data_IF_701617141994
#
_entry.id   IF_701617141994
#
_cell.length_a   1.000
_cell.length_b   1.000
_cell.length_c   1.000
_cell.angle_alpha   90.00
_cell.angle_beta   90.00
_cell.angle_gamma   90.00
#
_symmetry.space_group_name_H-M   'P 1'
#
loop_
_entity.id
_entity.type
_entity.pdbx_description
1 polymer ?
#
# COMPACT_ATOMS: atom_id res chain seq x y z
N UNK A 1 -65.61 -19.46 -55.20
CA UNK A 1 -66.09 -19.92 -53.83
C UNK A 1 -64.58 -19.64 -52.57
N UNK A 2 -64.96 -17.91 -51.78
CA UNK A 2 -65.02 -17.55 -50.40
C UNK A 2 -63.90 -18.25 -49.86
N UNK A 3 -62.84 -17.43 -49.03
CA UNK A 3 -63.54 -16.25 -48.22
C UNK A 3 -62.13 -15.72 -47.82
N UNK A 4 -61.77 -14.38 -47.86
CA UNK A 4 -60.81 -13.75 -47.41
C UNK A 4 -61.13 -13.87 -45.34
N UNK A 5 -59.54 -13.62 -44.98
CA UNK A 5 -59.87 -12.93 -43.71
C UNK A 5 -57.97 -13.14 -43.23
N UNK A 6 -57.40 -11.91 -42.64
CA UNK A 6 -56.19 -10.96 -42.08
C UNK A 6 -55.80 -11.97 -40.73
N UNK A 7 -54.94 -11.34 -39.93
CA UNK A 7 -54.40 -11.29 -38.69
C UNK A 7 -53.10 -10.34 -38.56
N UNK A 8 -53.13 -9.11 -38.64
CA UNK A 8 -51.98 -7.46 -38.47
C UNK A 8 -51.39 -8.43 -36.80
N UNK A 9 -50.57 -8.63 -36.55
CA UNK A 9 -50.20 -8.18 -35.32
C UNK A 9 -48.59 -7.76 -35.19
N UNK A 10 -48.65 -6.55 -34.78
CA UNK A 10 -47.49 -5.55 -34.63
C UNK A 10 -46.67 -6.70 -33.57
N UNK A 11 -45.56 -6.19 -33.56
CA UNK A 11 -44.52 -5.82 -32.66
C UNK A 11 -43.05 -5.93 -33.59
N UNK A 12 -42.84 -4.77 -32.48
CA UNK A 12 -41.84 -3.84 -31.92
C UNK A 12 -40.77 -3.62 -32.73
N UNK A 13 -39.88 -3.10 -33.52
CA UNK A 13 -38.74 -2.77 -33.65
C UNK A 13 -38.10 -2.45 -31.93
N UNK A 14 -37.01 -3.07 -31.67
CA UNK A 14 -36.56 -2.96 -30.47
C UNK A 14 -35.06 -2.68 -30.73
N UNK A 15 -34.85 -1.77 -30.73
CA UNK A 15 -33.94 -0.57 -30.91
C UNK A 15 -32.39 -0.75 -29.20
N UNK A 16 -31.82 -1.94 -29.59
CA UNK A 16 -30.68 -2.30 -28.18
C UNK A 16 -29.44 -1.78 -28.74
N UNK A 17 -29.10 -0.53 -29.53
CA UNK A 17 -27.70 -0.20 -29.49
C UNK A 17 -27.11 -0.28 -28.40
N UNK A 18 -26.08 -1.48 -27.54
CA UNK A 18 -25.42 -1.13 -26.84
C UNK A 18 -24.35 -0.69 -27.00
N UNK A 19 -23.65 0.49 -27.10
CA UNK A 19 -22.79 1.07 -27.13
C UNK A 19 -22.26 0.50 -25.68
N UNK A 20 -21.08 -0.61 -26.41
CA UNK A 20 -19.95 -1.30 -25.60
C UNK A 20 -19.05 -0.09 -25.54
N UNK A 21 -18.74 0.86 -24.90
CA UNK A 21 -17.57 1.23 -24.49
C UNK A 21 -16.81 0.21 -23.79
N UNK A 22 -16.29 -0.29 -24.64
CA UNK A 22 -14.96 -1.09 -24.29
C UNK A 22 -13.79 0.23 -24.57
N UNK A 23 -13.60 0.89 -22.96
CA UNK A 23 -12.56 1.28 -22.06
C UNK A 23 -11.22 0.11 -22.64
N UNK A 24 -10.54 1.33 -23.51
CA UNK A 24 -8.97 0.25 -23.67
C UNK A 24 -7.93 0.37 -22.16
N UNK A 25 -8.68 -0.47 -21.53
CA UNK A 25 -7.72 -0.24 -20.39
C UNK A 25 -6.32 -1.00 -21.12
N UNK A 26 -5.30 -0.12 -21.74
CA UNK A 26 -3.90 0.00 -21.65
C UNK A 26 -3.20 -0.73 -20.41
N UNK A 27 -3.35 -2.04 -20.67
CA UNK A 27 -2.17 -2.84 -19.86
C UNK A 27 -0.70 -2.76 -20.68
N UNK A 28 0.15 -1.84 -20.17
CA UNK A 28 1.19 -2.46 -20.40
C UNK A 28 1.12 -3.40 -18.92
N UNK A 29 1.30 -4.47 -19.42
CA UNK A 29 2.12 -5.51 -18.34
C UNK A 29 3.48 -5.45 -18.02
N UNK A 30 3.78 -4.15 -17.36
CA UNK A 30 5.20 -3.80 -16.36
C UNK A 30 5.25 -5.22 -15.75
N UNK A 31 5.90 -5.83 -15.86
CA UNK A 31 6.22 -6.93 -14.61
C UNK A 31 6.87 -6.32 -13.54
N UNK A 32 5.71 -6.33 -12.45
CA UNK A 32 6.05 -5.97 -11.40
C UNK A 32 7.51 -6.39 -10.47
N UNK A 33 7.91 -5.28 -10.15
CA UNK A 33 9.73 -5.98 -9.35
C UNK A 33 9.50 -6.80 -8.36
N UNK A 34 7.93 -7.34 -7.50
CA UNK A 34 7.61 -8.49 -7.04
C UNK A 34 7.97 -9.60 -7.40
N UNK A 35 7.59 -9.42 -8.97
CA UNK A 35 7.54 -10.75 -9.65
C UNK A 35 8.67 -11.33 -10.03
N UNK A 36 9.61 -10.30 -10.01
CA UNK A 36 11.46 -10.87 -10.49
C UNK A 36 11.84 -11.07 -9.03
N UNK A 37 11.57 -10.32 -8.07
CA UNK A 37 11.91 -10.86 -7.05
C UNK A 37 11.52 -12.64 -6.49
N UNK A 38 10.19 -12.64 -6.75
CA UNK A 38 10.12 -14.07 -6.49
C UNK A 38 10.42 -14.98 -7.19
N UNK A 39 11.03 -14.70 -8.72
CA UNK A 39 11.63 -15.50 -9.64
C UNK A 39 12.95 -15.61 -9.25
N UNK A 40 13.75 -15.24 -8.90
CA UNK A 40 15.07 -15.22 -8.30
C UNK A 40 15.13 -15.62 -7.01
N UNK A 41 14.19 -15.65 -5.78
CA UNK A 41 13.71 -16.61 -5.21
C UNK A 41 13.40 -18.03 -4.94
N UNK A 42 13.02 -18.29 -6.65
CA UNK A 42 12.62 -19.37 -6.08
C UNK A 42 13.01 -20.71 -5.84
N UNK A 43 14.13 -21.07 -5.75
CA UNK A 43 14.78 -21.78 -4.94
C UNK A 43 14.87 -21.84 -3.71
N UNK A 44 14.71 -20.65 -2.80
CA UNK A 44 14.93 -20.39 -1.88
C UNK A 44 13.18 -20.57 -0.84
N UNK A 45 13.35 -21.51 0.32
CA UNK A 45 12.27 -22.44 0.82
C UNK A 45 11.28 -21.03 1.36
N UNK A 46 12.45 -20.22 2.16
CA UNK A 46 11.90 -19.65 3.10
C UNK A 46 12.37 -18.00 2.82
N UNK A 47 11.55 -17.15 2.75
CA UNK A 47 11.68 -15.58 2.71
C UNK A 47 10.60 -15.01 2.87
N UNK A 48 10.55 -13.46 3.45
CA UNK A 48 9.85 -12.49 3.32
C UNK A 48 10.39 -11.29 2.44
N UNK A 49 9.46 -10.65 1.87
CA UNK A 49 9.50 -9.54 1.19
C UNK A 49 8.90 -8.21 1.97
N UNK A 50 9.58 -7.18 2.85
CA UNK A 50 8.95 -6.12 3.29
C UNK A 50 8.70 -4.91 2.17
N UNK A 51 8.01 -4.29 2.36
CA UNK A 51 7.65 -2.56 1.76
C UNK A 51 8.79 -2.16 2.34
N UNK A 52 10.18 -1.76 2.25
CA UNK A 52 11.44 -0.93 3.03
C UNK A 52 10.68 0.44 2.97
N UNK A 53 10.23 1.41 2.09
CA UNK A 53 10.67 2.83 1.33
C UNK A 53 9.51 2.46 0.21
N UNK A 54 9.03 4.00 0.14
CA UNK A 54 8.49 3.97 -1.49
C UNK A 54 8.50 5.55 -1.46
N UNK A 55 8.14 5.89 -2.42
CA UNK A 55 8.11 7.55 -2.80
C UNK A 55 7.71 7.87 -4.16
N UNK A 56 7.29 9.18 -4.27
CA UNK A 56 6.76 9.69 -5.10
C UNK A 56 7.40 11.05 -6.04
N UNK A 57 8.40 10.73 -6.67
CA UNK A 57 8.97 12.01 -7.53
C UNK A 57 7.94 12.82 -9.15
N UNK A 58 8.77 13.50 -9.25
CA UNK A 58 8.27 14.56 -10.00
C UNK A 58 7.15 15.64 -10.24
N UNK A 59 7.12 16.61 -10.82
CA UNK A 59 5.86 17.80 -10.53
C UNK A 59 4.57 17.99 -11.63
N UNK A 60 4.98 17.56 -12.90
CA UNK A 60 4.14 17.27 -13.77
C UNK A 60 3.96 15.54 -14.34
N UNK A 61 4.91 14.86 -14.66
CA UNK A 61 5.28 13.52 -14.76
C UNK A 61 5.59 12.69 -13.39
N UNK A 62 4.57 11.83 -12.61
CA UNK A 62 4.99 11.33 -11.51
C UNK A 62 5.75 9.84 -12.00
N UNK A 63 6.73 9.75 -11.42
CA UNK A 63 7.53 8.34 -11.07
C UNK A 63 7.01 7.96 -9.30
N UNK A 64 6.82 6.39 -9.88
CA UNK A 64 6.49 5.95 -8.31
C UNK A 64 7.43 5.17 -8.38
N UNK A 65 8.12 4.53 -7.47
CA UNK A 65 9.37 3.69 -6.66
C UNK A 65 9.06 3.23 -5.49
N UNK A 66 9.23 1.74 -5.29
CA UNK A 66 9.55 1.00 -4.19
C UNK A 66 11.04 0.87 -3.86
N UNK A 67 11.17 0.55 -2.45
CA UNK A 67 12.25 -0.08 -1.94
C UNK A 67 12.05 -1.20 -1.22
N UNK A 68 12.54 -2.54 -1.60
CA UNK A 68 12.48 -3.56 -0.78
C UNK A 68 13.40 -4.13 0.17
N UNK A 69 13.12 -4.89 1.09
CA UNK A 69 14.25 -5.60 1.99
C UNK A 69 13.81 -6.94 1.96
N UNK A 70 14.35 -7.87 1.52
CA UNK A 70 14.37 -9.38 1.07
C UNK A 70 14.85 -9.88 2.74
N UNK A 71 14.37 -10.83 3.57
CA UNK A 71 14.73 -11.58 4.70
C UNK A 71 14.59 -13.02 4.29
N UNK A 72 15.67 -13.38 4.64
CA UNK A 72 16.30 -15.13 4.52
C UNK A 72 16.34 -15.26 5.83
N UNK A 73 16.62 -16.70 6.27
CA UNK A 73 16.60 -17.12 7.56
C UNK A 73 18.29 -16.37 8.13
N UNK A 74 19.02 -16.63 7.04
CA UNK A 74 20.24 -16.66 7.49
C UNK A 74 21.47 -15.01 6.95
N UNK A 75 20.34 -14.35 5.85
CA UNK A 75 20.72 -13.17 4.98
C UNK A 75 19.61 -12.26 5.26
N UNK A 76 20.33 -11.04 4.27
CA UNK A 76 18.95 -10.01 4.06
C UNK A 76 19.62 -9.24 3.10
N UNK A 77 18.68 -8.67 2.39
CA UNK A 77 19.23 -7.88 1.07
C UNK A 77 18.12 -6.99 0.85
N UNK A 78 18.47 -5.69 0.63
CA UNK A 78 17.61 -4.14 0.16
C UNK A 78 17.55 -4.12 -1.10
N UNK A 79 16.76 -4.04 -2.04
CA UNK A 79 17.09 -3.46 -3.31
C UNK A 79 17.22 -2.14 -3.34
N UNK A 80 17.67 -1.50 -4.52
CA UNK A 80 17.65 -0.09 -5.05
C UNK A 80 15.99 0.29 -5.25
N UNK A 81 15.99 1.11 -5.84
CA UNK A 81 14.76 2.04 -5.89
C UNK A 81 14.08 1.28 -7.18
N UNK A 82 12.97 0.90 -7.11
CA UNK A 82 12.29 -0.25 -8.13
C UNK A 82 10.99 0.88 -8.78
N UNK A 83 10.93 1.23 -10.20
CA UNK A 83 9.71 1.73 -10.49
C UNK A 83 8.86 0.66 -10.12
N UNK A 84 7.56 1.56 -10.27
CA UNK A 84 6.03 0.90 -9.81
C UNK A 84 4.95 1.47 -10.46
N UNK A 85 4.28 0.82 -11.01
CA UNK A 85 3.02 1.24 -11.34
C UNK A 85 2.43 2.27 -10.92
N UNK A 86 1.53 3.47 -11.26
CA UNK A 86 1.04 3.76 -10.13
C UNK A 86 0.26 3.66 -9.07
N UNK A 87 -0.61 2.61 -9.89
CA UNK A 87 -1.76 1.19 -9.55
C UNK A 87 -1.26 0.30 -8.79
N UNK A 88 -0.29 0.07 -8.78
CA UNK A 88 0.80 -0.96 -7.63
C UNK A 88 0.88 -0.09 -6.55
N UNK A 89 2.00 1.36 -6.50
CA UNK A 89 1.69 1.91 -5.47
C UNK A 89 0.68 2.55 -5.08
N UNK A 90 -0.23 3.11 -5.20
CA UNK A 90 -1.47 2.91 -4.53
C UNK A 90 -2.12 2.32 -4.13
N UNK A 91 -2.34 0.59 -4.49
CA UNK A 91 -2.69 -0.19 -3.69
C UNK A 91 -1.45 -0.60 -2.43
N UNK A 92 -0.37 -0.54 -2.42
CA UNK A 92 0.60 -0.82 -1.21
C UNK A 92 0.90 0.54 -0.42
N UNK A 93 -0.25 1.59 -0.62
CA UNK A 93 0.35 3.20 0.44
C UNK A 93 0.45 2.85 1.32
N UNK A 94 -0.53 2.13 2.20
CA UNK A 94 -0.78 1.86 3.62
C UNK A 94 0.25 0.89 4.25
N UNK A 95 0.88 0.03 3.36
CA UNK A 95 1.61 -1.34 3.21
C UNK A 95 3.25 -0.88 4.19
N UNK A 96 3.49 0.19 3.91
CA UNK A 96 4.95 0.43 4.21
C UNK A 96 5.25 -0.31 5.28
N UNK A 97 6.49 -0.66 5.82
CA UNK A 97 6.84 -1.69 7.07
C UNK A 97 6.39 -2.77 7.10
N UNK A 98 5.65 -3.32 6.27
CA UNK A 98 4.76 -4.88 5.98
C UNK A 98 5.62 -6.07 5.01
N UNK A 99 5.20 -6.71 5.64
CA UNK A 99 5.83 -7.66 4.60
C UNK A 99 4.55 -8.17 3.63
N UNK A 100 4.75 -8.43 2.15
CA UNK A 100 3.82 -7.73 0.81
C UNK A 100 3.75 -9.03 0.70
N UNK A 101 4.14 -10.48 0.79
CA UNK A 101 4.56 -12.11 0.35
C UNK A 101 5.37 -12.15 1.39
N UNK A 102 5.02 -13.54 2.10
CA UNK A 102 5.97 -14.68 2.76
C UNK A 102 6.26 -15.81 1.99
N UNK A 103 6.94 -16.57 2.07
CA UNK A 103 7.66 -18.01 1.63
C UNK A 103 7.85 -19.14 3.06
N UNK A 104 6.77 -19.90 2.95
CA UNK A 104 7.48 -20.62 4.37
C UNK A 104 7.40 -22.03 3.41
N UNK A 105 8.81 -22.74 4.07
CA UNK A 105 8.76 -24.55 3.62
C UNK A 105 8.52 -24.45 1.87
N UNK A 106 8.31 -23.86 1.31
CA UNK A 106 8.14 -24.05 -0.09
C UNK A 106 6.61 -23.08 -0.47
N UNK A 107 5.85 -23.10 0.35
CA UNK A 107 4.73 -22.46 0.06
C UNK A 107 4.59 -21.04 0.17
N UNK A 108 4.53 -20.25 -0.66
CA UNK A 108 4.25 -19.17 -0.84
C UNK A 108 3.01 -18.36 -0.16
N UNK A 109 2.88 -17.45 0.89
CA UNK A 109 1.48 -16.48 1.05
C UNK A 109 1.94 -14.78 0.53
N UNK A 110 0.94 -14.59 0.03
CA UNK A 110 0.55 -13.45 -0.59
C UNK A 110 -0.04 -12.39 -0.15
N UNK A 111 -0.79 -13.06 1.37
CA UNK A 111 -1.26 -11.77 2.29
C UNK A 111 -0.65 -10.83 2.90
N UNK A 112 -0.47 -9.52 2.79
CA UNK A 112 -0.18 -8.54 3.43
C UNK A 112 0.03 -9.07 5.14
N UNK A 113 1.24 -8.59 6.01
CA UNK A 113 0.86 -8.70 7.01
C UNK A 113 2.67 -7.83 8.26
N UNK A 114 2.25 -7.84 9.21
CA UNK A 114 3.34 -7.02 9.82
C UNK A 114 4.29 -7.95 9.54
N UNK A 115 5.55 -8.02 9.51
CA UNK A 115 6.90 -8.94 9.35
C UNK A 115 6.84 -9.94 10.41
N UNK A 116 7.35 -11.40 9.98
CA UNK A 116 7.39 -12.22 11.17
C UNK A 116 6.21 -12.80 11.03
N UNK A 117 5.07 -12.41 10.73
CA UNK A 117 3.69 -13.00 11.67
C UNK A 117 3.44 -14.34 11.02
N UNK A 118 3.61 -14.28 9.48
CA UNK A 118 3.35 -15.80 8.68
C UNK A 118 4.01 -16.93 9.20
N UNK A 119 5.56 -16.51 10.16
CA UNK A 119 6.06 -17.97 10.46
C UNK A 119 5.28 -17.63 12.04
N UNK A 120 5.08 -17.25 12.69
CA UNK A 120 4.66 -17.70 14.22
C UNK A 120 3.10 -18.55 14.19
N UNK A 121 3.56 -19.88 15.45
CA UNK A 121 2.29 -21.03 15.69
C UNK A 121 3.31 -22.19 14.82
N UNK A 122 4.23 -21.87 13.94
CA UNK A 122 4.62 -23.30 13.20
C UNK A 122 6.19 -23.82 13.85
N UNK A 123 5.87 -24.81 14.45
CA UNK A 123 6.89 -25.22 15.70
C UNK A 123 8.49 -25.61 14.70
N UNK A 124 8.92 -25.43 13.54
CA UNK A 124 10.19 -25.55 12.55
C UNK A 124 10.51 -24.43 13.11
N UNK A 125 9.75 -23.29 13.40
CA UNK A 125 10.37 -21.79 13.19
C UNK A 125 10.64 -21.26 14.54
N UNK A 126 9.80 -21.78 15.36
CA UNK A 126 9.99 -21.18 17.31
C UNK A 126 8.90 -22.47 17.91
N UNK A 127 9.08 -21.41 19.57
CA UNK A 127 8.24 -21.91 20.12
C UNK A 127 7.31 -20.95 20.80
N UNK A 128 6.22 -20.97 21.22
CA UNK A 128 5.83 -19.85 22.59
C UNK A 128 6.54 -19.90 24.08
N UNK A 129 6.63 -18.58 24.32
CA UNK A 129 7.62 -18.79 25.74
C UNK A 129 6.62 -17.67 27.07
N UNK A 130 6.32 -18.16 27.68
CA UNK A 130 6.06 -17.07 28.93
C UNK A 130 6.72 -16.23 29.04
N UNK A 131 6.12 -15.01 29.78
CA UNK A 131 7.19 -13.66 30.15
C UNK A 131 7.20 -13.83 31.57
N UNK A 132 7.47 -12.98 32.31
CA UNK A 132 7.84 -12.95 33.63
C UNK A 132 5.83 -12.02 34.37
N UNK A 133 5.06 -11.84 33.32
CA UNK A 133 4.07 -11.01 33.87
C UNK A 133 2.82 -11.80 33.33
N UNK A 134 3.02 -13.23 33.10
CA UNK A 134 1.67 -14.34 32.54
C UNK A 134 1.84 -14.55 30.89
N UNK A 135 1.41 -13.39 30.56
CA UNK A 135 1.89 -13.33 28.99
C UNK A 135 2.40 -14.44 28.45
N UNK A 136 2.40 -14.62 26.91
CA UNK A 136 2.88 -15.53 25.79
C UNK A 136 3.42 -14.65 25.21
N UNK A 137 4.70 -14.95 24.85
CA UNK A 137 5.15 -14.30 23.01
C UNK A 137 6.25 -15.13 22.81
N UNK A 138 6.30 -14.95 21.07
CA UNK A 138 6.59 -15.90 19.93
C UNK A 138 8.11 -15.87 20.29
N UNK A 139 9.51 -16.79 20.63
CA UNK A 139 10.35 -16.81 20.44
C UNK A 139 11.03 -17.61 19.12
N UNK A 140 11.00 -17.35 18.07
CA UNK A 140 12.16 -17.72 17.21
C UNK A 140 13.03 -18.35 17.52
N UNK A 141 13.60 -19.87 17.14
CA UNK A 141 14.53 -20.42 16.85
C UNK A 141 16.06 -19.42 16.67
N UNK A 142 17.19 -19.71 17.04
CA UNK A 142 18.30 -19.02 16.77
C UNK A 142 18.60 -19.07 15.86
N UNK A 143 18.28 -20.01 14.43
CA UNK A 143 18.78 -19.81 13.15
C UNK A 143 17.77 -19.16 12.46
N UNK A 144 17.10 -18.79 12.79
CA UNK A 144 16.31 -17.06 12.62
C UNK A 144 16.41 -16.02 13.57
N UNK A 145 17.70 -15.62 13.89
CA UNK A 145 17.54 -14.68 14.68
C UNK A 145 17.78 -13.67 14.30
N UNK A 146 17.79 -13.74 12.81
CA UNK A 146 17.64 -12.17 11.62
C UNK A 146 16.26 -11.71 11.55
N UNK A 147 15.59 -12.77 11.29
CA UNK A 147 13.93 -12.46 11.44
C UNK A 147 13.52 -11.67 12.71
N UNK A 148 13.92 -12.73 13.83
CA UNK A 148 13.71 -11.49 15.34
C UNK A 148 14.49 -10.60 15.16
N UNK A 149 15.74 -10.05 14.72
CA UNK A 149 15.83 -8.68 14.61
C UNK A 149 15.45 -7.89 14.20
N UNK A 150 15.19 -8.22 12.48
CA UNK A 150 14.76 -7.50 11.27
C UNK A 150 13.24 -7.16 11.76
N UNK A 151 12.17 -8.19 12.19
CA UNK A 151 11.01 -8.25 12.44
C UNK A 151 10.70 -7.40 13.77
N UNK A 152 11.22 -6.86 14.85
CA UNK A 152 10.91 -6.36 15.87
C UNK A 152 11.79 -6.56 16.94
N UNK A 153 12.56 -7.52 17.45
CA UNK A 153 13.69 -7.79 18.02
C UNK A 153 13.26 -7.85 19.34
N UNK A 154 14.09 -8.24 20.49
CA UNK A 154 13.44 -7.87 21.57
C UNK A 154 12.50 -6.83 22.21
N UNK A 155 12.60 -6.23 21.37
CA UNK A 155 11.95 -4.51 21.42
C UNK A 155 10.72 -4.52 21.33
N UNK A 156 10.08 -5.50 20.34
CA UNK A 156 8.66 -5.63 20.62
C UNK A 156 8.61 -7.10 20.05
N UNK A 157 8.47 -8.21 21.01
CA UNK A 157 7.90 -9.91 21.12
C UNK A 157 6.46 -9.78 20.36
N UNK A 158 6.51 -10.71 19.23
CA UNK A 158 4.70 -10.84 19.20
C UNK A 158 4.14 -12.12 20.12
N UNK A 159 3.51 -11.28 20.77
CA UNK A 159 2.08 -11.75 21.77
C UNK A 159 0.99 -12.50 21.58
N UNK A 160 1.11 -13.32 21.71
CA UNK A 160 -0.24 -14.38 21.83
C UNK A 160 -1.68 -13.99 21.09
N UNK A 161 -1.76 -12.82 21.88
CA UNK A 161 -3.24 -12.29 21.69
C UNK A 161 -2.88 -11.52 20.35
N UNK A 162 -1.62 -10.88 20.17
CA UNK A 162 -1.58 -9.86 19.09
C UNK A 162 -1.80 -11.14 16.93
N UNK A 163 -1.23 -12.25 17.66
CA UNK A 163 -0.98 -13.37 16.65
C UNK A 163 -2.83 -14.05 16.52
N UNK A 164 -3.53 -13.82 17.62
CA UNK A 164 -4.95 -14.20 17.52
C UNK A 164 -5.65 -13.45 16.65
N UNK A 165 -5.76 -12.38 17.12
CA UNK A 165 -6.08 -10.53 16.05
C UNK A 165 -5.99 -11.11 14.99
N UNK A 166 -4.31 -11.09 14.60
CA UNK A 166 -3.56 -11.36 13.44
C UNK A 166 -4.91 -12.68 12.95
N UNK A 167 -4.61 -13.75 13.25
CA UNK A 167 -5.52 -15.23 12.26
C UNK A 167 -7.06 -14.88 11.91
N UNK A 168 -6.98 -14.33 13.20
CA UNK A 168 -8.67 -13.47 13.14
C UNK A 168 -8.72 -12.57 11.58
N UNK A 169 -8.09 -11.61 11.67
CA UNK A 169 -8.04 -10.34 9.97
C UNK A 169 -7.36 -11.46 8.99
N UNK A 170 -6.34 -12.24 8.73
CA UNK A 170 -6.32 -13.51 8.15
C UNK A 170 -7.63 -14.00 7.43
N UNK A 171 -8.05 -14.99 8.46
CA UNK A 171 -9.61 -15.42 7.86
C UNK A 171 -9.86 -14.81 7.16
N UNK A 172 -10.80 -13.48 7.51
CA UNK A 172 -11.26 -12.31 7.34
C UNK A 172 -10.93 -11.54 5.65
N UNK A 173 -9.52 -12.64 4.89
CA UNK A 173 -8.92 -11.40 4.11
C UNK A 173 -8.46 -9.86 4.48
N UNK A 174 -8.52 -9.60 5.51
CA UNK A 174 -8.44 -8.18 5.87
C UNK A 174 -6.77 -8.42 6.64
N UNK A 175 -5.84 -6.95 5.50
CA UNK A 175 -4.60 -6.83 6.34
C UNK A 175 -4.62 -6.67 8.05
N UNK A 176 -3.93 -6.75 8.34
CA UNK A 176 -3.51 -6.71 10.00
C UNK A 176 -2.46 -5.44 10.26
N UNK A 177 -3.12 -4.88 10.76
CA UNK A 177 -1.84 -3.28 11.31
C UNK A 177 -1.35 -3.46 12.51
N UNK A 178 -1.80 -4.76 13.14
CA UNK A 178 -1.30 -5.15 14.69
C UNK A 178 -2.69 -4.28 15.31
N UNK A 179 -2.41 -4.25 17.10
CA UNK A 179 -3.97 -4.10 17.83
C UNK A 179 -4.02 -3.04 17.86
N UNK A 180 -2.74 -1.94 17.96
CA UNK A 180 -2.91 -0.43 17.84
C UNK A 180 -2.27 0.14 16.90
N UNK A 181 -2.64 -0.36 15.56
CA UNK A 181 -2.22 0.06 14.41
C UNK A 181 -0.68 0.38 14.52
N UNK A 182 -0.15 -0.49 14.70
CA UNK A 182 1.93 -0.38 14.80
C UNK A 182 1.88 -0.25 13.74
N UNK A 183 1.84 -0.85 13.03
CA UNK A 183 2.05 -1.20 11.61
C UNK A 183 1.83 -0.67 10.32
N UNK A 184 2.53 -0.54 8.97
CA UNK A 184 1.86 0.21 8.11
C UNK A 184 1.96 1.56 7.90
N UNK A 185 2.03 2.13 7.17
CA UNK A 185 2.43 4.06 6.84
C UNK A 185 2.36 4.75 7.65
N UNK A 186 1.35 4.25 8.50
CA UNK A 186 0.78 5.76 9.63
C UNK A 186 0.82 5.11 10.97
N UNK A 187 1.87 3.89 11.09
CA UNK A 187 2.01 3.29 12.39
C UNK A 187 3.42 3.26 13.20
N UNK A 188 3.65 2.83 14.00
CA UNK A 188 4.81 4.19 15.09
C UNK A 188 5.65 3.03 14.68
N UNK A 189 6.18 2.17 14.35
CA UNK A 189 7.23 1.09 13.73
C UNK A 189 7.83 1.91 13.00
N UNK A 190 6.95 1.83 11.60
CA UNK A 190 7.35 2.84 10.79
C UNK A 190 7.74 4.46 10.56
N UNK A 191 7.16 5.14 11.47
CA UNK A 191 7.56 6.31 11.91
C UNK A 191 8.87 6.58 12.53
N UNK A 192 9.34 5.62 13.83
CA UNK A 192 11.04 5.27 14.29
C UNK A 192 11.77 4.88 13.26
N UNK A 193 11.40 3.65 12.71
CA UNK A 193 12.34 3.28 11.56
C UNK A 193 12.74 3.99 10.22
N UNK A 194 11.94 4.95 9.75
CA UNK A 194 12.04 5.32 8.84
C UNK A 194 11.58 6.77 8.19
N UNK A 195 12.04 7.54 9.27
CA UNK A 195 12.31 9.00 9.31
C UNK A 195 12.04 9.53 8.07
N UNK A 196 12.63 8.95 7.05
CA UNK A 196 13.45 9.80 5.24
C UNK A 196 12.13 9.51 4.76
N UNK A 197 11.20 8.44 4.90
CA UNK A 197 9.78 8.62 4.47
C UNK A 197 9.05 9.85 4.26
N UNK A 198 8.80 10.01 6.23
CA UNK A 198 7.92 11.07 6.39
C UNK A 198 8.33 12.61 6.16
N UNK A 199 9.97 12.27 6.32
CA UNK A 199 10.43 14.03 5.89
C UNK A 199 10.42 14.44 4.09
N UNK A 200 10.55 13.88 3.58
CA UNK A 200 10.01 13.63 1.63
C UNK A 200 8.82 13.76 1.93
N UNK A 201 7.77 13.17 2.50
CA UNK A 201 6.34 13.39 2.34
C UNK A 201 5.63 14.99 2.95
N UNK A 202 6.79 15.38 3.68
CA UNK A 202 6.68 16.49 4.52
C UNK A 202 6.98 17.70 3.40
N UNK A 203 8.34 17.23 2.82
CA UNK A 203 8.64 18.27 2.13
C UNK A 203 7.88 18.95 0.61
N UNK A 204 7.42 17.30 0.30
CA UNK A 204 6.23 17.43 -0.75
C UNK A 204 4.86 18.11 -0.63
N UNK A 205 4.41 17.79 0.47
CA UNK A 205 3.18 18.95 0.87
C UNK A 205 3.76 20.13 1.37
N UNK A 206 5.24 20.64 1.43
CA UNK A 206 5.45 22.50 1.37
C UNK A 206 5.48 22.64 0.53
N UNK A 207 5.80 21.77 -0.67
CA UNK A 207 6.46 22.53 -1.92
C UNK A 207 4.84 22.48 -2.53
N UNK A 208 3.72 21.57 -2.51
CA UNK A 208 2.50 21.67 -3.21
C UNK A 208 1.91 23.00 -2.35
N UNK A 209 2.00 23.20 -1.14
CA UNK A 209 1.29 24.30 -0.74
C UNK A 209 2.06 25.72 -0.98
N UNK A 210 3.08 25.70 -1.38
CA UNK A 210 3.66 26.97 -1.81
C UNK A 210 3.32 27.27 -3.14
N UNK A 211 3.25 26.16 -4.23
CA UNK A 211 2.66 25.91 -5.52
C UNK A 211 1.28 26.85 -5.36
N UNK A 212 0.29 26.09 -4.61
CA UNK A 212 -0.78 27.01 -4.66
C UNK A 212 -1.25 28.06 -4.18
N UNK A 213 -0.34 28.18 -3.13
CA UNK A 213 -0.37 29.61 -2.46
C UNK A 213 0.30 30.98 -3.70
N UNK A 214 1.31 30.64 -4.65
CA UNK A 214 1.81 31.21 -5.85
C UNK A 214 0.63 31.28 -7.10
N UNK A 215 -0.08 30.31 -7.25
CA UNK A 215 -0.96 30.00 -8.12
C UNK A 215 -2.48 31.05 -7.96
N UNK A 216 -2.56 31.23 -6.50
CA UNK A 216 -3.74 32.04 -5.88
C UNK A 216 -3.35 33.42 -6.15
N UNK A 217 -2.06 33.85 -5.42
CA UNK A 217 -1.68 35.33 -5.62
C UNK A 217 -1.94 35.71 -6.83
N UNK A 218 -1.18 34.52 -7.78
CA UNK A 218 -1.28 35.44 -9.44
C UNK A 218 -2.65 35.59 -10.13
N UNK A 219 -3.77 34.76 -9.27
CA UNK A 219 -5.81 34.93 -9.86
C UNK A 219 -6.32 35.72 -8.94
N UNK A 220 -6.03 36.13 -7.75
CA UNK A 220 -6.08 37.32 -7.14
C UNK A 220 -5.48 38.87 -7.24
N UNK A 221 -3.89 38.91 -7.83
CA UNK A 221 -3.40 39.67 -8.61
C UNK A 221 -4.22 40.57 -10.10
N UNK A 222 -5.27 39.85 -10.17
CA UNK A 222 -5.54 39.99 -11.34
C UNK A 222 -7.18 41.07 -11.30
N UNK A 223 -7.35 40.94 -10.51
CA UNK A 223 -8.76 41.71 -9.83
C UNK A 223 -8.60 42.80 -8.84
N UNK A 224 -7.99 43.57 -9.71
CA UNK A 224 -8.13 44.81 -8.90
C UNK A 224 -9.25 45.51 -10.19
N UNK A 225 -10.65 45.30 -9.82
CA UNK A 225 -11.29 46.20 -9.98
C UNK A 225 -11.17 47.48 -9.42
N UNK A 226 -11.16 48.62 -10.00
CA UNK A 226 -11.08 49.69 -9.44
C UNK A 226 -12.13 50.42 -9.14
N UNK A 227 -12.84 50.30 -7.98
CA UNK A 227 -13.40 50.95 -7.24
C UNK A 227 -12.81 51.94 -7.08
N UNK A 228 -12.83 53.23 -7.97
CA UNK A 228 -12.73 54.42 -8.04
C UNK A 228 -13.58 55.06 -7.10
N UNK A 229 -13.22 55.60 -5.80
CA UNK A 229 -13.98 56.18 -5.01
C UNK A 229 -14.37 57.45 -5.15
N UNK A 230 -15.67 57.69 -5.71
CA UNK A 230 -16.08 58.65 -6.44
C UNK A 230 -16.23 59.50 -4.96
N UNK A 231 -15.12 60.58 -4.26
CA UNK A 231 -15.56 61.45 -2.99
C UNK A 231 -16.49 62.34 -3.59
N UNK A 232 -17.91 62.23 -2.94
CA UNK A 232 -18.96 63.51 -2.84
C UNK A 232 -18.12 64.69 -2.16
N UNK A 233 -17.68 65.87 -2.79
CA UNK A 233 -18.06 67.06 -2.31
C UNK A 233 -18.75 68.04 -2.84
N UNK A 234 -20.23 68.04 -2.14
CA UNK A 234 -20.38 69.34 -1.76
C UNK A 234 -20.53 70.30 -1.26
N UNK A 235 -20.01 71.61 -2.04
CA UNK A 235 -19.32 72.51 -0.77
C UNK A 235 -19.58 74.16 -1.95
N UNK A 236 -20.81 74.76 -1.84
CA UNK A 236 -20.67 76.36 -1.91
C UNK A 236 -19.95 76.38 -3.13
#
# INVERSE_FOLDING_TARGET
MQIYHPHNYLTALWLCAVFFLSACSGGSSTRLPLDKIKADLADEPTYSVVLEDMREQGTFFKTYSHKYLVVKPDDSTRTDWLEVPETFYNQNREFLGMALISKKDGTLDNQVAPPGYSYVGDPKYGNWRQDSQGGSFWEFYGKYALFSSLFGGWNRPIYRNDYAMYNQSRSTNRPFFGRNKEFGSTGSVVKAKNPGFYSRRMEANRAAQSSFKQKAAKRMGRTKTGFRSRSGGFGK
#
